data_IF_751432662698
#
_entry.id   IF_751432662698
#
_cell.length_a   1.000
_cell.length_b   1.000
_cell.length_c   1.000
_cell.angle_alpha   90.00
_cell.angle_beta   90.00
_cell.angle_gamma   90.00
#
_symmetry.space_group_name_H-M   'P 1'
#
loop_
_entity.id
_entity.type
_entity.pdbx_description
1 polymer ?
#
# COMPACT_ATOMS: atom_id res chain seq x y z
N UNK A 1 9.94 12.25 11.80
CA UNK A 1 10.04 11.09 11.98
C UNK A 1 9.60 10.34 10.78
N UNK A 2 10.08 9.36 9.88
CA UNK A 2 10.54 9.41 8.69
C UNK A 2 9.11 8.57 8.55
N UNK A 3 8.63 9.13 7.33
CA UNK A 3 7.28 8.48 6.15
C UNK A 3 7.71 7.42 5.69
N UNK A 4 9.04 6.77 5.39
CA UNK A 4 9.63 5.64 4.34
C UNK A 4 9.33 4.58 5.66
N UNK A 5 8.94 4.62 6.84
CA UNK A 5 8.39 3.65 7.47
C UNK A 5 6.95 3.33 7.81
N UNK A 6 6.02 4.34 7.11
CA UNK A 6 4.57 4.20 7.20
C UNK A 6 4.07 3.71 6.16
N UNK A 7 2.87 3.51 6.19
CA UNK A 7 2.05 3.19 4.65
C UNK A 7 1.70 4.57 4.44
N UNK A 8 1.79 5.02 2.76
CA UNK A 8 1.65 5.89 2.20
C UNK A 8 1.06 5.58 0.98
N UNK A 9 0.01 6.23 0.65
CA UNK A 9 -1.42 5.42 -0.61
C UNK A 9 -1.32 7.21 -1.72
N UNK A 10 -0.76 6.87 -2.80
CA UNK A 10 -1.43 7.95 -3.56
C UNK A 10 -2.32 7.91 -4.92
N UNK A 11 -2.57 6.56 -5.55
CA UNK A 11 -3.28 6.17 -6.44
C UNK A 11 -4.50 5.58 -6.23
N UNK A 12 -5.03 5.31 -5.04
CA UNK A 12 -6.41 4.91 -4.53
C UNK A 12 -6.28 4.05 -3.03
N UNK A 13 -6.96 4.69 -2.27
CA UNK A 13 -7.09 3.38 -1.07
C UNK A 13 -8.39 3.22 -1.45
N UNK A 14 -8.72 2.05 -1.01
CA UNK A 14 -10.30 1.17 -1.12
C UNK A 14 -10.71 0.76 0.03
N UNK A 15 -12.01 0.89 0.70
CA UNK A 15 -12.45 0.47 1.69
C UNK A 15 -13.53 -0.32 1.82
N UNK A 16 -13.37 -1.34 2.55
CA UNK A 16 -15.04 -2.03 2.97
C UNK A 16 -15.50 -1.15 3.63
N UNK A 17 -17.24 -1.12 3.36
CA UNK A 17 -18.38 -0.35 3.98
C UNK A 17 -18.56 -0.74 5.80
N UNK A 18 -17.71 -0.98 6.45
CA UNK A 18 -17.71 -1.93 7.51
C UNK A 18 -17.54 -0.64 8.97
N UNK A 19 -18.14 -0.89 10.45
CA UNK A 19 -17.88 0.26 11.23
C UNK A 19 -15.83 -0.36 11.61
N UNK A 20 -15.45 -1.29 11.31
CA UNK A 20 -14.04 -1.33 10.94
C UNK A 20 -13.85 -1.61 9.99
N UNK A 21 -13.16 -0.74 9.26
CA UNK A 21 -13.07 -0.42 7.57
C UNK A 21 -11.53 -1.74 7.36
N UNK A 22 -12.02 -2.98 5.95
CA UNK A 22 -10.36 -3.00 5.47
C UNK A 22 -10.48 -2.17 4.68
N UNK A 23 -8.78 -1.50 4.25
CA UNK A 23 -8.46 -0.92 3.23
C UNK A 23 -7.20 -1.49 2.61
N UNK A 24 -7.25 -1.37 1.55
CA UNK A 24 -6.43 -1.39 0.75
C UNK A 24 -5.64 -0.73 -0.13
N UNK A 25 -4.32 -0.65 -0.22
CA UNK A 25 -3.75 0.44 -1.17
C UNK A 25 -3.66 -0.19 -2.68
N UNK A 26 -4.31 0.28 -3.80
CA UNK A 26 -3.97 -0.08 -4.80
C UNK A 26 -2.54 1.10 -5.49
N UNK A 27 -1.66 1.34 -4.88
CA UNK A 27 -0.48 1.73 -5.40
C UNK A 27 0.20 0.48 -6.04
N UNK A 28 1.05 1.09 -7.26
CA UNK A 28 1.94 0.02 -8.09
C UNK A 28 3.06 0.46 -7.74
N UNK A 29 3.99 0.07 -7.43
CA UNK A 29 5.41 0.73 -7.14
C UNK A 29 6.40 -0.09 -7.87
N UNK A 30 7.87 0.14 -7.59
CA UNK A 30 9.08 -0.50 -8.54
C UNK A 30 9.50 -1.63 -6.58
N UNK A 31 8.89 -1.38 -5.83
CA UNK A 31 8.82 -1.83 -4.42
C UNK A 31 7.90 -1.80 -3.66
N UNK A 32 7.86 -2.46 -2.34
CA UNK A 32 6.69 -1.90 -1.13
C UNK A 32 7.60 -1.02 -0.07
N UNK A 33 7.03 -0.62 0.99
CA UNK A 33 7.67 -0.10 1.56
C UNK A 33 7.71 -0.90 2.91
N UNK A 34 8.98 -1.01 3.59
CA UNK A 34 9.22 -1.74 4.85
C UNK A 34 8.56 -2.67 5.87
N UNK A 35 7.30 -1.86 6.00
CA UNK A 35 6.77 -2.61 6.71
C UNK A 35 5.39 -3.42 6.10
N UNK A 36 5.61 -3.59 4.77
CA UNK A 36 4.55 -4.28 4.05
C UNK A 36 5.11 -5.56 4.52
N UNK A 37 4.45 -6.82 4.94
CA UNK A 37 4.15 -8.02 5.49
C UNK A 37 3.86 -8.70 3.93
N UNK A 38 2.86 -8.45 3.17
CA UNK A 38 2.69 -8.74 1.58
C UNK A 38 2.93 -7.91 0.77
N UNK A 39 4.19 -7.84 -0.14
CA UNK A 39 4.36 -7.96 -1.15
C UNK A 39 3.90 -8.80 -2.27
N UNK A 40 3.67 -8.23 -3.13
CA UNK A 40 3.50 -9.39 -4.59
C UNK A 40 4.25 -8.21 -5.65
N UNK A 41 4.71 -8.78 -6.49
CA UNK A 41 5.74 -7.83 -7.67
C UNK A 41 5.54 -8.87 -8.93
N UNK A 42 5.63 -8.23 -9.89
CA UNK A 42 5.63 -8.74 -11.09
C UNK A 42 6.43 -9.29 -11.42
N UNK A 43 7.08 -10.50 -12.56
CA UNK A 43 8.59 -10.77 -13.00
C UNK A 43 9.00 -9.83 -14.51
N UNK A 44 8.69 -8.25 -14.61
CA UNK A 44 9.23 -7.83 -15.68
C UNK A 44 10.35 -6.56 -15.28
N UNK A 45 10.63 -6.59 -15.84
CA UNK A 45 11.69 -5.17 -15.65
C UNK A 45 11.02 -3.81 -16.20
N UNK A 46 11.07 -3.06 -15.37
CA UNK A 46 10.88 -3.15 -14.26
C UNK A 46 9.66 -3.81 -13.73
N UNK A 47 10.04 -4.09 -11.93
CA UNK A 47 8.93 -4.89 -11.28
C UNK A 47 8.00 -3.95 -10.92
N UNK A 48 6.72 -4.74 -11.12
CA UNK A 48 5.54 -3.92 -10.68
C UNK A 48 4.89 -4.39 -9.79
N UNK A 49 4.99 -3.85 -8.14
CA UNK A 49 4.83 -4.15 -6.70
C UNK A 49 3.61 -3.50 -6.31
N UNK A 50 2.95 -4.14 -5.56
CA UNK A 50 1.58 -4.12 -4.98
C UNK A 50 2.06 -4.58 -3.52
N UNK A 51 1.54 -3.53 -2.26
CA UNK A 51 1.40 -4.12 -0.76
C UNK A 51 -0.03 -4.39 -0.76
N UNK A 52 -0.36 -5.95 -0.42
CA UNK A 52 -1.69 -6.63 -0.62
C UNK A 52 -2.14 -6.45 1.53
N UNK A 53 -1.30 -5.86 2.43
CA UNK A 53 -1.85 -6.12 3.70
C UNK A 53 -3.00 -4.79 3.79
N UNK A 54 -3.85 -5.50 4.57
CA UNK A 54 -4.67 -4.52 5.21
C UNK A 54 -5.01 -3.35 6.16
N UNK A 55 -5.05 -2.59 6.09
CA UNK A 55 -4.92 -1.32 6.82
C UNK A 55 -6.40 -1.05 7.51
N UNK A 56 -6.43 -0.27 8.50
CA UNK A 56 -8.09 0.24 9.14
C UNK A 56 -8.60 1.24 8.91
N UNK A 57 -7.69 1.99 8.00
CA UNK A 57 -7.94 3.62 7.61
C UNK A 57 -6.86 3.66 5.85
N UNK A 58 -7.03 4.67 5.52
CA UNK A 58 -6.48 5.38 4.33
C UNK A 58 -5.24 5.76 4.70
N UNK A 59 -3.68 5.67 3.74
CA UNK A 59 -2.87 6.46 4.35
C UNK A 59 -3.07 7.68 3.30
N UNK A 60 -2.30 8.19 3.98
CA UNK A 60 -2.01 9.94 3.25
C UNK A 60 -0.64 9.73 2.26
N UNK A 61 -0.88 10.69 1.13
CA UNK A 61 0.07 10.38 0.02
C UNK A 61 1.23 10.26 0.50
N UNK A 62 1.93 9.82 -0.59
CA UNK A 62 3.79 9.29 0.03
C UNK A 62 4.53 10.60 -0.93
N UNK A 63 3.79 11.71 -1.60
CA UNK A 63 4.28 13.19 -1.35
C UNK A 63 3.94 14.16 -0.56
#
# INVERSE_FOLDING_TARGET
VDARWKPCCDSGCVCTRARIPDCHCLDIKDHCYPGCKGCICTKSIPPQCQCTDVLHFCPKPCS
#
